data_IF_437802284938
#
_entry.id   IF_437802284938
#
_cell.length_a   1.000
_cell.length_b   1.000
_cell.length_c   1.000
_cell.angle_alpha   90.00
_cell.angle_beta   90.00
_cell.angle_gamma   90.00
#
_symmetry.space_group_name_H-M   'P 1'
#
loop_
_entity.id
_entity.type
_entity.pdbx_description
1 polymer ?
#
# COMPACT_ATOMS: atom_id res chain seq x y z
N UNK A 1 -2.73 27.55 7.91
CA UNK A 1 -1.03 27.55 6.81
C UNK A 1 -0.86 28.53 6.38
N UNK A 2 0.88 28.12 6.61
CA UNK A 2 1.78 29.51 5.75
C UNK A 2 1.39 29.10 4.34
N UNK A 3 1.19 30.00 3.32
CA UNK A 3 1.44 29.89 2.17
C UNK A 3 2.17 28.93 1.17
N UNK A 4 3.79 28.46 1.71
CA UNK A 4 4.71 27.64 1.58
C UNK A 4 3.95 26.29 2.03
N UNK A 5 3.34 25.61 3.20
CA UNK A 5 3.02 24.74 3.36
C UNK A 5 1.57 24.28 2.50
N UNK A 6 1.13 24.91 2.03
CA UNK A 6 -0.20 25.14 0.99
C UNK A 6 0.24 24.59 0.00
N UNK A 7 1.42 25.23 -0.57
CA UNK A 7 2.21 24.95 -1.69
C UNK A 7 2.80 23.63 -1.44
N UNK A 8 4.07 23.44 -1.06
CA UNK A 8 4.04 22.36 -0.54
C UNK A 8 2.95 20.78 -0.41
N UNK A 9 1.96 21.12 0.03
CA UNK A 9 0.82 20.21 0.13
C UNK A 9 0.16 19.70 -1.24
N UNK A 10 0.00 21.04 -1.93
CA UNK A 10 -0.31 20.84 -3.19
C UNK A 10 0.43 20.15 -4.31
N UNK A 11 1.46 20.67 -4.07
CA UNK A 11 2.53 20.06 -4.96
C UNK A 11 3.27 18.25 -4.92
N UNK A 12 3.59 18.20 -3.67
CA UNK A 12 4.33 17.00 -3.05
C UNK A 12 3.05 16.11 -2.79
N UNK A 13 1.94 16.69 -2.38
CA UNK A 13 0.71 15.63 -1.71
C UNK A 13 0.15 15.00 -2.90
N UNK A 14 -0.46 16.23 -3.61
CA UNK A 14 -1.78 16.27 -4.55
C UNK A 14 -1.10 16.17 -6.02
N UNK A 15 0.10 16.18 -5.91
CA UNK A 15 0.65 16.32 -7.23
C UNK A 15 0.38 17.60 -8.42
N UNK A 16 0.54 18.81 -7.91
CA UNK A 16 -0.29 19.92 -8.28
C UNK A 16 1.02 20.38 -9.03
N UNK A 17 1.18 20.23 -9.95
CA UNK A 17 2.64 21.02 -10.65
C UNK A 17 2.17 22.06 -11.80
N UNK A 18 1.86 23.69 -11.47
CA UNK A 18 1.15 24.50 -12.50
C UNK A 18 -0.52 23.58 -12.93
N UNK A 19 -0.56 23.80 -14.05
CA UNK A 19 -1.46 23.41 -14.54
C UNK A 19 -1.99 21.60 -14.54
N UNK A 20 -0.66 21.14 -14.14
CA UNK A 20 -0.87 19.46 -14.66
C UNK A 20 -1.13 18.90 -13.32
N UNK A 21 -2.58 17.89 -13.05
CA UNK A 21 -3.16 17.65 -12.17
C UNK A 21 -2.82 15.94 -12.16
N UNK A 22 -1.47 15.64 -12.23
CA UNK A 22 -1.09 14.27 -11.91
C UNK A 22 -1.21 13.45 -10.49
N UNK A 23 -1.96 12.93 -10.27
CA UNK A 23 -2.21 12.12 -8.62
C UNK A 23 -0.58 11.59 -8.67
N UNK A 24 -0.09 11.83 -7.85
CA UNK A 24 1.29 11.04 -7.26
C UNK A 24 0.89 9.53 -6.94
N UNK A 25 -0.23 9.46 -5.75
CA UNK A 25 -0.39 8.59 -4.91
C UNK A 25 -0.11 7.45 -5.82
N UNK A 26 -1.32 6.89 -7.33
CA UNK A 26 -1.18 6.18 -7.84
C UNK A 26 0.06 5.75 -8.50
N UNK A 27 0.90 6.23 -9.16
CA UNK A 27 2.18 6.24 -8.97
C UNK A 27 3.13 5.79 -8.10
N UNK A 28 2.87 6.38 -6.66
CA UNK A 28 4.21 5.68 -5.80
C UNK A 28 3.39 4.55 -5.00
N UNK A 29 2.26 4.34 -5.14
CA UNK A 29 1.87 2.76 -4.64
C UNK A 29 2.19 1.37 -5.32
N UNK A 30 2.63 1.71 -6.26
CA UNK A 30 2.89 0.32 -7.03
C UNK A 30 4.31 -0.01 -6.43
N UNK A 31 5.59 0.14 -5.72
CA UNK A 31 6.67 0.24 -5.27
C UNK A 31 6.09 -0.59 -4.38
N UNK A 32 6.02 -0.09 -3.09
CA UNK A 32 5.44 -0.78 -1.91
C UNK A 32 4.90 -2.09 -2.45
N UNK A 33 3.33 -1.97 -3.09
CA UNK A 33 2.96 -3.37 -3.45
C UNK A 33 3.44 -4.65 -4.09
N UNK A 34 4.48 -3.97 -5.00
CA UNK A 34 5.32 -4.95 -5.80
C UNK A 34 6.48 -5.36 -5.27
N UNK A 35 6.80 -4.89 -4.03
CA UNK A 35 8.35 -5.31 -3.32
C UNK A 35 7.19 -6.28 -1.84
N UNK A 36 6.20 -5.63 -1.41
CA UNK A 36 5.90 -5.91 -0.11
C UNK A 36 4.86 -7.66 -0.38
N UNK A 37 4.61 -7.47 -1.96
CA UNK A 37 4.32 -9.00 -2.55
C UNK A 37 5.10 -9.82 -2.94
N UNK A 38 6.27 -9.54 -3.18
CA UNK A 38 7.78 -10.17 -3.39
C UNK A 38 7.76 -10.68 -2.13
N UNK A 39 8.58 -9.85 -1.20
CA UNK A 39 8.54 -10.43 -0.07
C UNK A 39 8.01 -11.52 1.16
N UNK A 40 6.62 -10.88 0.91
CA UNK A 40 5.59 -12.20 1.41
C UNK A 40 5.63 -13.62 0.78
N UNK A 41 5.65 -13.34 -0.73
CA UNK A 41 5.63 -14.89 -1.13
C UNK A 41 6.88 -15.13 -1.46
N UNK A 42 8.45 -14.38 -1.26
CA UNK A 42 9.48 -15.22 -1.02
C UNK A 42 9.73 -16.34 0.63
N UNK A 43 9.26 -15.08 1.50
CA UNK A 43 8.83 -16.27 3.05
C UNK A 43 7.99 -17.62 3.07
N UNK A 44 6.81 -17.14 2.47
CA UNK A 44 6.05 -18.51 2.02
C UNK A 44 6.92 -19.47 0.82
N UNK A 45 7.47 -19.36 0.27
CA UNK A 45 8.10 -20.27 -0.76
C UNK A 45 9.35 -20.51 -0.26
N UNK A 46 10.13 -20.09 0.83
CA UNK A 46 11.12 -20.49 2.53
C UNK A 46 10.55 -21.08 2.82
N UNK A 47 9.18 -21.33 3.30
CA UNK A 47 8.28 -21.93 4.27
C UNK A 47 7.89 -23.41 3.37
N UNK A 48 7.73 -23.27 2.37
CA UNK A 48 7.33 -24.48 1.30
C UNK A 48 8.19 -25.28 1.47
N UNK A 49 9.74 -24.66 0.99
CA UNK A 49 10.40 -25.50 0.92
C UNK A 49 10.91 -25.87 1.83
N UNK A 50 11.16 -25.34 2.91
CA UNK A 50 11.16 -26.05 4.61
C UNK A 50 10.83 -26.94 5.02
N UNK A 51 9.10 -26.57 5.07
CA UNK A 51 8.49 -27.53 5.39
C UNK A 51 7.66 -29.32 4.88
N UNK A 52 7.82 -28.56 3.24
CA UNK A 52 7.62 -29.65 2.32
C UNK A 52 8.48 -30.25 1.54
N UNK A 53 9.34 -31.31 2.19
CA UNK A 53 10.59 -31.88 1.48
C UNK A 53 10.38 -32.93 0.41
N UNK A 54 8.82 -33.02 -0.24
CA UNK A 54 8.64 -33.45 -1.42
C UNK A 54 8.23 -32.63 -2.69
N UNK A 55 8.33 -30.90 -2.17
CA UNK A 55 8.24 -30.22 -3.32
C UNK A 55 9.20 -30.56 -4.79
N UNK A 56 8.45 -30.74 -5.96
CA UNK A 56 9.73 -30.76 -7.14
C UNK A 56 10.06 -29.84 -7.49
N UNK A 57 10.09 -28.73 -7.16
CA UNK A 57 10.43 -27.36 -7.51
C UNK A 57 11.53 -26.98 -7.04
N UNK A 58 12.26 -26.87 -5.94
CA UNK A 58 13.23 -26.53 -4.95
C UNK A 58 13.98 -27.53 -4.18
N UNK A 59 14.86 -27.38 -3.92
CA UNK A 59 15.85 -28.37 -3.11
C UNK A 59 16.07 -27.95 -1.93
N UNK A 60 15.97 -28.44 -0.98
CA UNK A 60 16.37 -27.73 0.64
C UNK A 60 17.48 -27.79 0.90
N UNK A 61 18.15 -26.71 0.31
CA UNK A 61 19.89 -27.07 0.71
C UNK A 61 20.05 -25.59 1.44
N UNK A 62 21.00 -24.88 1.95
CA UNK A 62 21.51 -24.31 2.89
C UNK A 62 21.42 -22.90 2.06
N UNK A 63 21.60 -23.10 0.36
CA UNK A 63 22.41 -22.22 -0.61
C UNK A 63 20.82 -21.83 -0.96
N UNK A 64 19.79 -22.32 -1.39
CA UNK A 64 18.33 -21.74 -1.66
C UNK A 64 17.74 -21.35 -0.59
N UNK A 65 17.76 -22.21 0.58
CA UNK A 65 17.24 -21.51 1.43
C UNK A 65 17.77 -19.93 2.03
N UNK A 66 18.78 -19.67 2.31
CA UNK A 66 19.40 -18.68 2.12
C UNK A 66 19.34 -17.20 1.19
N UNK A 67 19.46 -18.12 -0.22
CA UNK A 67 18.87 -17.23 -0.84
C UNK A 67 17.47 -16.52 -0.74
N UNK A 68 16.55 -17.30 -0.60
CA UNK A 68 15.17 -16.85 -0.26
C UNK A 68 14.96 -16.05 0.60
N UNK A 69 15.89 -16.51 1.67
CA UNK A 69 15.75 -15.15 3.05
C UNK A 69 15.98 -13.97 2.72
N UNK A 70 17.39 -14.11 2.23
CA UNK A 70 18.01 -12.62 1.49
C UNK A 70 17.11 -11.87 1.04
N UNK A 71 16.52 -12.70 -0.37
CA UNK A 71 15.75 -11.75 -1.45
C UNK A 71 14.63 -11.08 -0.41
N UNK A 72 13.90 -12.39 0.26
CA UNK A 72 12.61 -11.67 1.43
C UNK A 72 12.86 -10.43 1.89
N UNK A 73 14.28 -10.32 2.52
CA UNK A 73 13.86 -9.33 3.64
C UNK A 73 14.69 -8.29 2.87
N UNK A 74 15.58 -8.18 2.02
CA UNK A 74 15.75 -6.88 0.84
C UNK A 74 14.26 -6.18 0.39
N UNK A 75 13.83 -7.46 -0.46
CA UNK A 75 12.39 -7.09 -0.89
C UNK A 75 11.25 -6.05 0.29
N UNK A 76 11.36 -6.89 1.49
CA UNK A 76 10.69 -6.70 2.76
C UNK A 76 11.12 -5.03 3.40
N UNK A 77 12.42 -4.75 3.20
CA UNK A 77 13.33 -3.46 3.38
C UNK A 77 12.50 -2.41 2.53
N UNK A 78 13.13 -2.70 1.07
CA UNK A 78 12.51 -1.60 0.08
C UNK A 78 11.32 -1.70 -0.34
N UNK A 79 10.19 -1.98 0.00
CA UNK A 79 8.61 -2.80 0.58
C UNK A 79 8.51 -1.05 1.74
N UNK A 80 9.11 -1.51 3.23
CA UNK A 80 9.01 -0.52 3.79
C UNK A 80 9.27 1.00 4.13
N UNK A 81 10.67 1.20 2.58
CA UNK A 81 10.79 2.17 2.58
C UNK A 81 9.81 3.50 1.39
N UNK A 82 9.43 2.61 0.24
CA UNK A 82 8.83 2.76 -0.66
C UNK A 82 7.18 3.15 -0.54
N UNK A 83 6.53 2.75 1.08
CA UNK A 83 5.59 2.92 1.62
C UNK A 83 5.34 4.20 2.04
N UNK A 84 6.37 4.69 2.50
CA UNK A 84 6.72 6.21 2.86
C UNK A 84 6.15 7.36 2.00
N UNK A 85 6.17 7.33 0.83
CA UNK A 85 5.79 8.35 -0.46
C UNK A 85 4.43 7.70 -0.28
N UNK A 86 4.04 6.67 -0.25
CA UNK A 86 2.69 6.12 -0.80
C UNK A 86 1.67 6.43 0.22
N UNK A 87 2.43 6.43 1.39
CA UNK A 87 1.57 6.47 2.82
C UNK A 87 1.37 8.33 3.17
N UNK A 88 2.40 9.26 2.62
CA UNK A 88 2.04 10.44 2.60
C UNK A 88 1.32 10.81 1.53
N UNK A 89 1.39 10.26 0.47
CA UNK A 89 0.15 11.17 -0.49
C UNK A 89 -0.55 10.77 -0.66
N UNK A 90 -0.91 9.42 -0.19
CA UNK A 90 -2.23 8.61 0.32
C UNK A 90 -3.36 9.19 0.86
N UNK A 91 -2.42 9.72 2.15
CA UNK A 91 -3.12 10.90 3.58
C UNK A 91 -3.30 12.42 2.92
N UNK A 92 -2.74 12.87 1.42
CA UNK A 92 -3.11 14.24 1.45
C UNK A 92 -4.29 13.60 0.79
N UNK A 93 -4.53 12.47 -0.61
CA UNK A 93 -5.39 12.49 -1.30
C UNK A 93 -7.03 12.32 0.20
N UNK A 94 -7.08 11.73 0.62
CA UNK A 94 -7.86 11.32 1.96
C UNK A 94 -8.54 12.73 2.52
N UNK A 95 -7.25 13.52 2.95
CA UNK A 95 -7.80 14.58 3.57
C UNK A 95 -8.54 15.81 2.03
N UNK A 96 -7.79 15.75 1.17
CA UNK A 96 -8.51 16.35 0.28
C UNK A 96 -9.97 15.79 -0.31
N UNK A 97 -10.27 14.88 -0.08
CA UNK A 97 -11.57 13.87 -0.13
C UNK A 97 -13.04 14.25 0.88
N UNK A 98 -11.86 14.41 2.21
CA UNK A 98 -12.85 14.60 3.41
C UNK A 98 -13.24 16.09 3.26
N UNK A 99 -11.71 16.81 2.77
CA UNK A 99 -12.46 18.30 2.95
C UNK A 99 -13.54 18.68 2.24
N UNK A 100 -13.27 18.26 0.66
CA UNK A 100 -14.33 18.46 -0.47
C UNK A 100 -16.20 17.67 -0.11
N UNK A 101 -15.68 16.58 0.27
CA UNK A 101 -17.07 15.67 0.19
C UNK A 101 -17.78 15.63 1.74
N UNK A 102 -16.98 15.98 3.38
CA UNK A 102 -17.52 15.84 4.46
C UNK A 102 -17.30 14.28 4.47
N UNK A 103 -17.52 13.87 6.22
CA UNK A 103 -16.78 12.67 6.83
C UNK A 103 -18.60 12.39 6.83
N UNK A 104 -19.35 12.75 6.66
CA UNK A 104 -20.64 11.92 7.28
C UNK A 104 -22.28 12.60 6.13
N UNK A 105 -22.66 11.83 5.41
CA UNK A 105 -23.89 12.16 4.67
C UNK A 105 -25.00 11.66 5.43
N UNK A 106 -25.80 12.09 5.48
CA UNK A 106 -27.31 12.16 5.83
C UNK A 106 -28.26 10.84 4.91
N UNK A 107 -28.77 9.91 5.57
CA UNK A 107 -29.56 8.99 4.32
C UNK A 107 -30.76 9.67 4.22
N UNK A 108 -31.82 8.99 3.39
CA UNK A 108 -33.49 9.49 3.36
C UNK A 108 -34.03 9.22 4.65
N UNK A 109 -33.48 8.26 5.22
CA UNK A 109 -34.08 8.19 6.81
C UNK A 109 -33.52 8.47 7.86
N UNK A 110 -33.32 9.71 7.78
CA UNK A 110 -32.50 10.58 8.61
C UNK A 110 -31.21 9.91 9.51
N UNK A 111 -30.70 9.09 9.02
CA UNK A 111 -29.80 8.39 9.61
C UNK A 111 -28.00 9.21 9.54
N UNK A 112 -26.75 9.29 10.04
CA UNK A 112 -25.81 9.81 9.66
C UNK A 112 -25.25 8.82 9.20
N UNK A 113 -24.57 8.22 8.09
CA UNK A 113 -23.71 7.30 7.65
C UNK A 113 -21.92 8.19 6.97
N UNK A 114 -21.17 7.46 6.86
CA UNK A 114 -20.25 7.63 6.41
C UNK A 114 -20.33 7.75 4.83
N UNK A 115 -19.44 8.48 4.18
CA UNK A 115 -19.60 8.92 2.91
C UNK A 115 -18.81 7.56 2.79
N UNK A 116 -19.34 6.81 1.31
CA UNK A 116 -18.96 5.72 0.59
C UNK A 116 -17.72 5.59 0.78
N UNK A 117 -17.51 6.84 -0.48
CA UNK A 117 -15.73 6.53 -0.86
C UNK A 117 -14.93 7.03 0.26
N UNK A 118 -15.17 7.59 1.47
CA UNK A 118 -14.34 8.09 2.78
C UNK A 118 -13.85 6.60 3.55
N UNK A 119 -15.71 5.88 3.90
CA UNK A 119 -15.22 4.70 4.25
C UNK A 119 -13.92 4.04 3.68
N UNK A 120 -14.30 3.73 2.27
CA UNK A 120 -13.47 2.93 1.56
C UNK A 120 -12.32 3.25 1.39
N UNK A 121 -12.15 4.61 1.38
CA UNK A 121 -10.40 5.20 1.50
C UNK A 121 -9.70 4.90 2.97
N UNK A 122 -10.66 4.89 3.87
CA UNK A 122 -10.19 4.58 5.46
C UNK A 122 -10.27 2.89 6.07
N UNK A 123 -10.69 2.34 5.00
CA UNK A 123 -10.63 0.80 5.27
C UNK A 123 -9.35 0.60 4.10
N UNK A 124 -9.40 1.08 2.98
CA UNK A 124 -7.90 0.77 1.97
C UNK A 124 -6.62 1.39 2.63
N UNK A 125 -6.92 2.34 3.57
CA UNK A 125 -5.80 2.90 4.21
C UNK A 125 -5.37 2.17 5.43
N UNK A 126 -6.21 1.97 5.94
CA UNK A 126 -6.06 1.26 7.14
C UNK A 126 -5.47 -0.49 6.85
N UNK A 127 -6.11 -1.36 6.50
CA UNK A 127 -5.42 -2.41 5.71
C UNK A 127 -4.28 -2.35 4.87
N UNK A 128 -3.76 -1.14 4.20
CA UNK A 128 -2.10 -1.19 3.85
C UNK A 128 -1.26 -0.48 4.97
N UNK A 129 -2.20 0.16 6.24
CA UNK A 129 -1.28 0.58 7.35
C UNK A 129 -0.77 -0.74 8.08
N UNK A 130 -1.85 -1.55 8.77
CA UNK A 130 -1.67 -3.00 8.95
C UNK A 130 -0.67 -3.97 8.23
N UNK A 131 -0.21 -3.66 6.78
CA UNK A 131 0.80 -4.42 6.31
C UNK A 131 1.90 -4.06 6.41
N UNK A 132 2.07 -2.49 6.64
CA UNK A 132 2.96 -1.54 6.68
C UNK A 132 3.85 -1.97 7.89
N UNK A 133 2.80 -2.08 9.27
CA UNK A 133 3.41 -2.20 10.24
C UNK A 133 3.89 -4.05 10.86
N UNK A 134 3.60 -4.83 9.58
CA UNK A 134 3.53 -5.69 10.12
C UNK A 134 4.86 -6.33 9.37
N UNK A 135 5.16 -5.44 8.06
CA UNK A 135 6.51 -5.83 7.28
C UNK A 135 7.50 -5.16 8.32
N UNK A 136 7.27 -3.93 8.66
CA UNK A 136 8.06 -3.31 10.03
C UNK A 136 8.61 -4.38 11.15
N UNK A 137 7.29 -4.99 11.43
CA UNK A 137 7.35 -5.97 12.73
C UNK A 137 8.58 -7.29 12.22
N UNK A 138 8.34 -7.77 11.04
CA UNK A 138 8.91 -8.55 10.46
C UNK A 138 10.60 -8.18 10.12
N UNK A 139 11.00 -6.93 9.29
CA UNK A 139 12.39 -6.85 9.59
C UNK A 139 12.86 -6.49 10.83
N UNK A 140 12.23 -5.92 11.85
CA UNK A 140 12.68 -5.93 13.42
C UNK A 140 13.38 -7.01 13.81
N UNK A 141 12.21 -8.79 13.57
CA UNK A 141 12.37 -9.46 14.10
C UNK A 141 14.20 -10.47 13.29
N UNK A 142 13.79 -10.14 11.79
CA UNK A 142 14.92 -10.88 11.11
C UNK A 142 16.44 -10.19 11.12
N UNK A 143 16.34 -8.77 11.49
CA UNK A 143 17.88 -7.88 10.81
C UNK A 143 19.07 -8.30 11.31
N UNK A 144 19.12 -8.66 12.60
CA UNK A 144 19.89 -9.79 13.53
C UNK A 144 19.82 -11.09 13.41
N UNK A 145 19.14 -11.79 12.93
CA UNK A 145 19.42 -13.23 12.47
C UNK A 145 20.13 -13.68 11.30
N UNK A 146 20.94 -14.63 11.43
CA UNK A 146 21.83 -15.29 10.69
C UNK A 146 21.42 -15.75 8.91
N UNK A 147 21.78 -14.83 8.16
CA UNK A 147 20.57 -14.95 6.71
C UNK A 147 19.69 -14.37 6.65
N UNK A 148 19.13 -13.62 7.68
CA UNK A 148 17.93 -12.86 7.77
C UNK A 148 16.54 -13.79 7.88
N UNK A 149 17.09 -15.52 8.21
CA UNK A 149 16.02 -16.19 8.35
C UNK A 149 14.85 -16.34 9.08
N UNK A 150 13.08 -15.83 8.33
CA UNK A 150 12.27 -15.68 8.26
C UNK A 150 11.86 -16.81 9.59
N UNK A 151 11.57 -16.87 10.79
CA UNK A 151 10.83 -18.02 11.75
C UNK A 151 9.50 -18.33 11.39
N UNK A 152 9.15 -19.73 11.81
CA UNK A 152 8.23 -19.95 10.89
C UNK A 152 6.64 -19.21 11.08
N UNK A 153 5.99 -18.48 12.28
CA UNK A 153 5.40 -17.58 12.74
C UNK A 153 5.30 -16.11 11.61
N UNK A 154 6.60 -15.74 10.57
CA UNK A 154 6.66 -14.83 9.90
C UNK A 154 6.18 -15.52 8.62
N UNK A 155 6.22 -16.57 8.58
CA UNK A 155 5.94 -17.72 7.10
C UNK A 155 4.22 -17.52 7.40
N UNK A 156 3.84 -17.81 8.33
CA UNK A 156 1.90 -17.92 8.50
C UNK A 156 1.45 -16.16 8.42
N UNK A 157 2.30 -15.10 8.91
CA UNK A 157 1.97 -14.34 9.07
C UNK A 157 2.20 -13.49 8.17
N UNK A 158 3.42 -13.86 6.58
CA UNK A 158 3.17 -13.64 5.48
C UNK A 158 2.13 -13.84 4.14
N UNK A 159 1.55 -15.10 4.93
CA UNK A 159 -0.08 -15.63 4.06
C UNK A 159 -0.69 -14.36 4.31
N UNK A 160 -1.11 -14.44 5.47
CA UNK A 160 -2.09 -13.35 6.27
C UNK A 160 -1.77 -11.78 5.76
N UNK A 161 -0.80 -11.46 5.56
CA UNK A 161 -0.73 -9.96 5.15
C UNK A 161 -0.89 -9.94 3.41
N UNK A 162 -0.25 -10.70 2.64
CA UNK A 162 -0.26 -10.97 1.69
C UNK A 162 -1.89 -10.84 1.09
N UNK A 163 -2.87 -11.86 2.08
CA UNK A 163 -4.30 -11.69 1.28
C UNK A 163 -4.83 -10.68 1.86
N UNK A 164 -4.27 -9.76 3.21
CA UNK A 164 -4.81 -8.11 3.63
C UNK A 164 -4.59 -7.56 1.82
N UNK A 165 -3.05 -7.49 1.79
CA UNK A 165 -2.53 -6.45 0.82
C UNK A 165 -3.55 -6.44 -0.81
N UNK A 166 -3.85 -7.82 -0.93
CA UNK A 166 -4.47 -8.03 -1.98
C UNK A 166 -5.85 -7.84 -1.89
N UNK A 167 -6.61 -7.72 -0.47
CA UNK A 167 -7.93 -7.11 -0.19
C UNK A 167 -8.17 -5.73 -0.44
N UNK A 168 -6.81 -5.51 0.27
CA UNK A 168 -6.45 -3.97 0.36
C UNK A 168 -6.58 -3.54 -1.21
N UNK A 169 -5.38 -3.59 -2.05
CA UNK A 169 -5.69 -3.12 -3.32
C UNK A 169 -6.60 -3.60 -4.68
N UNK A 170 -7.66 -4.40 -3.81
CA UNK A 170 -8.88 -4.54 -4.82
C UNK A 170 -10.07 -3.08 -3.77
N UNK A 171 -9.72 -2.42 -3.11
CA UNK A 171 -10.41 -1.75 -2.15
C UNK A 171 -10.37 -0.39 -2.87
N UNK A 172 -8.45 -0.05 -3.82
CA UNK A 172 -7.76 0.97 -4.04
C UNK A 172 -8.40 1.20 -5.56
N UNK A 173 -8.65 -0.07 -5.82
CA UNK A 173 -9.21 -0.23 -7.83
C UNK A 173 -10.54 0.13 -6.98
N UNK A 174 -11.43 -0.05 -6.33
CA UNK A 174 -12.85 0.12 -6.36
C UNK A 174 -13.07 1.34 -6.12
N UNK A 175 -11.98 2.16 -5.55
CA UNK A 175 -11.90 3.87 -5.23
C UNK A 175 -11.72 4.88 -6.71
N UNK A 176 -11.19 4.30 -7.77
CA UNK A 176 -10.48 4.54 -8.80
C UNK A 176 -11.62 4.43 -9.80
N UNK A 177 -12.04 3.07 -10.08
CA UNK A 177 -13.28 2.47 -11.20
C UNK A 177 -14.68 3.15 -10.41
N UNK A 178 -15.20 2.83 -9.37
CA UNK A 178 -16.54 2.59 -9.06
C UNK A 178 -16.95 4.58 -8.61
N UNK A 179 -15.62 5.15 -7.57
CA UNK A 179 -15.54 6.27 -7.38
C UNK A 179 -15.00 7.61 -7.87
N UNK A 180 -14.38 7.57 -9.09
CA UNK A 180 -13.75 8.07 -9.66
C UNK A 180 -12.53 8.94 -8.84
N UNK A 181 -12.12 8.35 -7.66
CA UNK A 181 -10.94 8.89 -7.07
C UNK A 181 -9.72 8.87 -8.12
N UNK A 182 -8.93 10.31 -8.06
CA UNK A 182 -7.54 10.04 -8.62
C UNK A 182 -8.31 10.73 -9.83
N UNK A 183 -8.75 10.26 -10.66
CA UNK A 183 -9.43 10.25 -12.31
C UNK A 183 -10.02 11.49 -12.60
N UNK A 184 -11.26 12.22 -11.04
CA UNK A 184 -11.97 13.32 -11.62
C UNK A 184 -11.19 14.34 -11.70
N UNK A 185 -10.37 14.59 -11.10
CA UNK A 185 -9.25 15.90 -11.46
C UNK A 185 -8.45 15.62 -13.13
N UNK A 186 -8.57 14.73 -13.54
CA UNK A 186 -8.04 15.17 -14.75
C UNK A 186 -9.22 15.47 -15.80
N UNK A 187 -10.54 14.89 -15.76
CA UNK A 187 -11.96 15.25 -15.76
C UNK A 187 -12.31 16.69 -16.42
N UNK A 188 -11.85 17.13 -14.93
CA UNK A 188 -11.89 18.33 -14.97
C UNK A 188 -10.70 19.37 -16.01
N UNK A 189 -9.80 19.04 -15.60
CA UNK A 189 -8.63 19.85 -16.37
C UNK A 189 -8.55 19.51 -17.43
N UNK A 190 -8.89 18.27 -18.05
CA UNK A 190 -9.56 18.52 -19.75
C UNK A 190 -10.91 19.11 -20.11
N UNK A 191 -11.79 19.57 -19.08
CA UNK A 191 -12.53 20.65 -19.85
C UNK A 191 -12.02 21.98 -19.71
N UNK A 192 -11.13 22.49 -18.50
CA UNK A 192 -10.28 23.50 -18.33
C UNK A 192 -9.45 24.10 -19.93
N UNK A 193 -9.04 23.19 -20.67
CA UNK A 193 -8.17 22.38 -22.15
C UNK A 193 -9.44 23.18 -22.93
N UNK A 194 -10.77 22.78 -23.18
CA UNK A 194 -11.30 22.88 -24.03
C UNK A 194 -12.01 24.28 -24.10
N UNK A 195 -11.83 25.43 -23.01
CA UNK A 195 -12.63 26.75 -22.82
C UNK A 195 -11.17 27.51 -23.48
#
# INVERSE_FOLDING_TARGET
MSDIAKKCYEAVGLGRFGSNSHPIHPATVHFPLAFLTLANGLNLLYGIVLYFSSNPFFSRDQENLGTLSILGYASNVLGIITSIPAVLTGGAELYAMIQSNGLYQTSEKGEKTLVPKVKIALMHAGLNDLVVAGAVFNWLQERNVADYQPAGYQVVMSAILMAIQTYAAYLGGDLIYAHGVGVQRMGEAAKEKQQ
#
